data_IF_081467707293
#
_entry.id   IF_081467707293
#
_cell.length_a   1.000
_cell.length_b   1.000
_cell.length_c   1.000
_cell.angle_alpha   90.00
_cell.angle_beta   90.00
_cell.angle_gamma   90.00
#
_symmetry.space_group_name_H-M   'P 1'
#
loop_
_entity.id
_entity.type
_entity.pdbx_description
1 polymer ?
#
# COMPACT_ATOMS: atom_id res chain seq x y z
N UNK A 1 5.08 -11.57 8.69
CA UNK A 1 4.48 -10.16 8.55
C UNK A 1 4.25 -10.12 7.07
N UNK A 2 2.85 -9.04 6.64
CA UNK A 2 2.68 -9.44 5.22
C UNK A 2 3.25 -8.27 4.69
N UNK A 3 3.28 -8.60 2.75
CA UNK A 3 4.00 -7.66 1.83
C UNK A 3 3.41 -6.42 2.00
N UNK A 4 1.85 -6.10 2.47
CA UNK A 4 1.15 -5.09 2.47
C UNK A 4 1.85 -4.39 3.55
N UNK A 5 1.88 -4.52 4.79
CA UNK A 5 2.55 -4.05 6.16
C UNK A 5 4.54 -3.54 5.56
N UNK A 6 4.84 -4.38 4.67
CA UNK A 6 6.42 -4.19 4.36
C UNK A 6 6.69 -2.89 3.30
N UNK A 7 5.62 -2.82 2.32
CA UNK A 7 5.58 -1.77 1.60
C UNK A 7 4.91 -0.51 2.41
N UNK A 8 3.73 -0.67 3.04
CA UNK A 8 3.07 0.78 3.75
C UNK A 8 3.87 1.14 4.10
N UNK A 9 5.37 0.87 4.67
CA UNK A 9 5.96 1.81 5.62
C UNK A 9 7.11 2.36 4.84
N UNK A 10 6.75 2.69 3.58
CA UNK A 10 7.33 3.80 2.63
C UNK A 10 6.17 4.90 2.29
N UNK A 11 4.74 4.75 2.91
CA UNK A 11 3.94 5.53 2.39
C UNK A 11 4.27 7.16 2.95
N UNK A 12 4.30 7.73 2.13
CA UNK A 12 4.34 9.54 2.46
C UNK A 12 2.93 9.74 2.79
N UNK A 13 2.92 10.48 3.46
CA UNK A 13 2.02 11.66 4.10
C UNK A 13 2.64 12.96 3.76
N UNK A 14 0.87 13.55 3.73
CA UNK A 14 1.32 15.05 3.21
C UNK A 14 0.14 15.89 4.29
N UNK A 15 0.60 16.46 5.31
CA UNK A 15 -0.89 17.48 6.32
C UNK A 15 -0.98 16.28 6.98
N UNK A 16 -0.44 14.90 7.49
CA UNK A 16 -0.94 14.24 8.51
C UNK A 16 -1.77 13.50 7.75
N UNK A 17 -2.22 13.27 6.48
CA UNK A 17 -3.04 12.40 5.01
C UNK A 17 -2.19 11.37 4.34
N UNK A 18 -2.52 10.18 4.94
CA UNK A 18 -1.66 9.18 3.72
C UNK A 18 -2.00 9.50 2.47
N UNK A 19 -0.71 9.24 1.56
CA UNK A 19 -0.62 9.56 0.13
C UNK A 19 -1.09 8.07 -0.22
N UNK A 20 -1.42 7.47 -1.79
CA UNK A 20 -1.48 6.30 -2.22
C UNK A 20 -0.40 5.54 -2.34
N UNK A 21 -0.40 4.22 -1.97
CA UNK A 21 1.36 3.50 -2.51
C UNK A 21 1.68 3.63 -4.07
N UNK A 22 2.43 4.44 -4.34
CA UNK A 22 3.34 4.10 -5.71
C UNK A 22 3.89 2.54 -6.20
N UNK A 23 3.88 2.51 -7.45
CA UNK A 23 4.13 1.15 -8.27
C UNK A 23 5.99 1.09 -7.83
N UNK A 24 6.31 2.10 -7.67
CA UNK A 24 7.75 2.54 -6.94
C UNK A 24 8.19 1.25 -6.10
N UNK A 25 7.31 1.70 -4.77
CA UNK A 25 7.68 0.94 -3.50
C UNK A 25 7.02 -0.64 -3.87
N UNK A 26 6.67 -1.02 -4.42
CA UNK A 26 5.87 -2.66 -4.59
C UNK A 26 7.22 -2.50 -5.67
N UNK A 27 7.73 -1.96 -6.57
CA UNK A 27 8.98 -2.50 -7.53
C UNK A 27 9.88 -3.14 -6.30
N UNK A 28 10.58 -2.01 -5.48
CA UNK A 28 11.61 -1.86 -4.28
C UNK A 28 11.26 -3.14 -3.64
N UNK A 29 10.08 -3.68 -3.42
CA UNK A 29 9.99 -4.59 -2.58
C UNK A 29 10.46 -6.08 -3.64
N UNK A 30 9.52 -6.56 -4.42
CA UNK A 30 9.93 -7.03 -5.49
C UNK A 30 11.39 -7.58 -5.99
N UNK A 31 11.84 -6.99 -6.06
CA UNK A 31 13.79 -6.81 -6.42
C UNK A 31 14.41 -7.28 -5.19
N UNK A 32 13.51 -7.37 -4.01
CA UNK A 32 14.39 -8.24 -2.56
C UNK A 32 13.47 -9.66 -2.67
N UNK A 33 12.29 -9.83 -3.33
CA UNK A 33 11.72 -10.75 -2.49
C UNK A 33 11.20 -11.63 -3.46
N UNK A 34 10.87 -12.67 -3.80
CA UNK A 34 9.94 -13.55 -4.73
C UNK A 34 8.96 -13.45 -4.34
N UNK A 35 7.95 -13.47 -5.43
CA UNK A 35 6.18 -13.48 -5.32
C UNK A 35 5.67 -15.01 -4.95
N UNK A 36 5.26 -14.68 -4.51
CA UNK A 36 3.78 -15.56 -3.93
C UNK A 36 3.15 -16.26 -5.45
N UNK A 37 3.00 -14.95 -6.03
CA UNK A 37 1.72 -15.48 -6.94
C UNK A 37 2.46 -14.20 -8.08
N UNK A 38 1.72 -14.46 -9.65
CA UNK A 38 1.92 -13.73 -10.91
C UNK A 38 2.16 -11.95 -10.43
N UNK A 39 2.47 -11.26 -10.84
CA UNK A 39 2.87 -9.96 -10.41
C UNK A 39 2.00 -8.98 -10.49
N UNK A 40 0.99 -9.59 -11.48
CA UNK A 40 0.16 -8.51 -11.72
C UNK A 40 -0.88 -8.58 -10.94
N UNK A 41 -1.55 -10.25 -10.38
CA UNK A 41 -2.22 -10.64 -9.03
C UNK A 41 -1.89 -9.63 -7.89
N UNK A 42 -0.11 -9.82 -7.36
CA UNK A 42 0.31 -9.04 -6.40
C UNK A 42 -0.28 -7.94 -6.20
N UNK A 43 0.20 -7.42 -7.51
CA UNK A 43 -0.03 -5.58 -7.26
C UNK A 43 -1.58 -5.41 -7.21
N UNK A 44 -2.53 -6.04 -7.96
CA UNK A 44 -3.94 -5.96 -7.95
C UNK A 44 -4.01 -6.13 -6.21
N UNK A 45 -3.43 -7.21 -5.66
CA UNK A 45 -3.61 -7.33 -4.13
C UNK A 45 -2.86 -6.25 -3.24
N UNK A 46 -1.74 -5.82 -3.05
CA UNK A 46 -1.56 -4.43 -2.92
C UNK A 46 -2.23 -3.18 -2.54
N UNK A 47 -2.64 -2.98 -4.55
CA UNK A 47 -3.58 -1.40 -4.15
C UNK A 47 -4.96 -1.79 -3.65
N UNK A 48 -5.32 -3.09 -3.87
CA UNK A 48 -6.98 -3.14 -3.07
C UNK A 48 -6.74 -2.89 -1.77
N UNK A 49 -5.88 -3.35 -0.68
CA UNK A 49 -5.32 -3.45 0.68
C UNK A 49 -4.93 -2.12 1.00
N UNK A 50 -4.41 -1.11 -0.13
CA UNK A 50 -4.07 0.15 0.11
C UNK A 50 -5.54 0.99 -0.20
N UNK A 51 -6.01 0.74 -0.78
CA UNK A 51 -7.53 1.41 -1.11
C UNK A 51 -8.51 1.83 0.18
N UNK A 52 -8.40 0.32 0.23
CA UNK A 52 -9.42 -0.20 1.81
C UNK A 52 -8.69 0.41 2.92
N UNK A 53 -7.23 0.72 2.89
CA UNK A 53 -6.80 1.70 4.32
C UNK A 53 -6.60 2.87 3.73
N UNK A 54 -7.22 3.90 3.01
CA UNK A 54 -7.53 5.03 2.43
C UNK A 54 -9.21 4.96 2.91
N UNK A 55 -9.49 4.58 2.35
CA UNK A 55 -10.99 4.70 2.64
C UNK A 55 -11.52 5.18 4.24
N UNK A 56 -10.17 3.40 4.73
CA UNK A 56 -10.64 3.64 6.69
C UNK A 56 -9.86 5.28 7.32
N UNK A 57 -9.02 5.80 6.72
CA UNK A 57 -8.21 6.63 6.93
C UNK A 57 -9.42 8.40 6.51
N UNK A 58 -9.84 8.27 5.55
CA UNK A 58 -10.66 9.28 5.02
C UNK A 58 -11.82 9.02 5.44
N UNK A 59 -12.39 8.21 5.68
CA UNK A 59 -13.87 7.91 6.99
C UNK A 59 -13.59 8.23 8.39
N UNK A 60 -12.49 8.33 8.70
CA UNK A 60 -12.13 8.70 10.45
C UNK A 60 -11.81 10.25 10.30
N UNK A 61 -11.24 10.75 8.90
CA UNK A 61 -10.95 12.15 9.00
C UNK A 61 -12.33 12.59 9.08
N UNK A 62 -13.37 12.25 8.37
CA UNK A 62 -14.67 13.06 7.76
C UNK A 62 -15.03 12.69 9.43
N UNK A 63 -15.05 12.24 10.46
CA UNK A 63 -15.62 12.12 11.86
C UNK A 63 -15.41 12.81 12.42
N UNK A 64 -14.73 14.29 12.01
CA UNK A 64 -14.30 14.83 13.44
C UNK A 64 -14.38 16.40 12.88
#
# INVERSE_FOLDING_TARGET
MTAYNTIARSRRYEQGVPLALDIAAINAYVEQYDLPVERYIFNDCIFTLDDMFLDEAHKKSSKK
#
